data_IF_539321636310
#
_entry.id   IF_539321636310
#
_cell.length_a   1.000
_cell.length_b   1.000
_cell.length_c   1.000
_cell.angle_alpha   90.00
_cell.angle_beta   90.00
_cell.angle_gamma   90.00
#
_symmetry.space_group_name_H-M   'P 1'
#
loop_
_entity.id
_entity.type
_entity.pdbx_description
1 polymer ?
#
# COMPACT_ATOMS: atom_id res chain seq x y z
N UNK A 1 -4.45 -14.19 -10.81
CA UNK A 1 -4.43 -14.57 -12.43
C UNK A 1 -5.55 -13.99 -13.57
N UNK A 2 -6.17 -12.88 -13.53
CA UNK A 2 -6.72 -11.88 -14.46
C UNK A 2 -5.51 -11.73 -15.42
N UNK A 3 -4.68 -11.07 -14.79
CA UNK A 3 -3.82 -9.98 -15.48
C UNK A 3 -2.75 -11.47 -16.82
N UNK A 4 -2.45 -12.71 -16.12
CA UNK A 4 -1.77 -13.46 -16.47
C UNK A 4 -2.68 -14.23 -17.50
N UNK A 5 -3.98 -14.50 -17.43
CA UNK A 5 -4.96 -15.26 -18.40
C UNK A 5 -4.93 -13.84 -19.35
N UNK A 6 -5.14 -12.89 -19.54
CA UNK A 6 -5.19 -11.85 -20.82
C UNK A 6 -4.20 -11.79 -20.67
N UNK A 7 -2.60 -11.51 -20.35
CA UNK A 7 -1.56 -11.76 -21.70
C UNK A 7 -1.15 -12.68 -22.39
N UNK A 8 -1.73 -14.01 -21.49
CA UNK A 8 -1.83 -15.21 -22.35
C UNK A 8 -2.39 -15.28 -23.53
N UNK A 9 -3.83 -14.84 -23.14
CA UNK A 9 -4.91 -15.03 -24.42
C UNK A 9 -4.26 -13.57 -25.49
N UNK A 10 -3.77 -12.54 -24.77
CA UNK A 10 -3.08 -11.53 -26.04
C UNK A 10 -2.16 -12.50 -26.92
N UNK A 11 -1.24 -13.02 -25.99
CA UNK A 11 0.07 -13.52 -26.95
C UNK A 11 -0.92 -14.55 -28.25
N UNK A 12 -1.74 -14.90 -27.70
CA UNK A 12 -1.86 -16.55 -28.50
C UNK A 12 -2.80 -15.66 -29.89
N UNK A 13 -2.90 -14.90 -29.50
CA UNK A 13 -3.82 -14.04 -30.59
C UNK A 13 -2.89 -12.72 -31.40
N UNK A 14 -1.18 -12.87 -31.62
CA UNK A 14 -0.32 -12.08 -31.41
C UNK A 14 -0.45 -10.57 -31.01
N UNK A 15 -1.50 -10.64 -30.04
CA UNK A 15 -2.21 -9.06 -29.95
C UNK A 15 -1.27 -8.45 -28.82
N UNK A 16 0.42 -7.25 -29.13
CA UNK A 16 1.28 -6.82 -27.74
C UNK A 16 0.23 -7.03 -26.41
N UNK A 17 1.10 -6.93 -25.41
CA UNK A 17 1.00 -6.98 -24.24
C UNK A 17 1.95 -5.74 -24.20
N UNK A 18 1.49 -4.94 -23.04
CA UNK A 18 2.01 -3.69 -22.17
C UNK A 18 1.55 -4.16 -20.95
N UNK A 19 2.77 -4.26 -20.00
CA UNK A 19 2.55 -4.58 -18.72
C UNK A 19 2.58 -3.32 -17.72
N UNK A 20 2.08 -2.86 -17.21
CA UNK A 20 1.62 -1.72 -16.37
C UNK A 20 1.97 -2.29 -14.83
N UNK A 21 2.88 -1.47 -14.11
CA UNK A 21 3.24 -2.07 -12.65
C UNK A 21 4.22 -3.33 -12.58
N UNK A 22 5.29 -3.17 -13.73
CA UNK A 22 5.91 -3.96 -14.47
C UNK A 22 7.49 -3.91 -13.42
N UNK A 23 7.62 -5.61 -12.86
CA UNK A 23 9.39 -5.87 -12.49
C UNK A 23 9.11 -6.16 -10.62
N UNK A 24 7.84 -5.97 -10.51
CA UNK A 24 7.87 -6.20 -8.88
C UNK A 24 8.12 -7.37 -8.64
N UNK A 25 9.12 -7.88 -7.44
CA UNK A 25 9.61 -9.48 -7.64
C UNK A 25 9.63 -8.86 -5.89
N UNK A 26 9.24 -10.39 -5.05
CA UNK A 26 9.88 -10.79 -3.97
C UNK A 26 10.74 -12.15 -4.05
N UNK A 27 10.93 -12.87 -5.10
CA UNK A 27 12.20 -13.62 -5.20
C UNK A 27 11.98 -14.82 -4.77
N UNK A 28 10.61 -14.90 -3.46
CA UNK A 28 10.07 -16.30 -3.33
C UNK A 28 8.53 -16.50 -3.61
N UNK A 29 8.35 -17.56 -4.40
CA UNK A 29 7.48 -17.96 -4.94
C UNK A 29 6.16 -18.46 -4.02
N UNK A 30 6.92 -18.17 -2.84
CA UNK A 30 5.38 -18.71 -1.92
C UNK A 30 4.82 -17.46 -1.20
N UNK A 31 5.79 -16.48 -1.39
CA UNK A 31 5.56 -14.69 -1.00
C UNK A 31 5.49 -13.80 -1.63
N UNK A 32 4.64 -13.35 -2.42
CA UNK A 32 2.82 -13.49 -2.22
C UNK A 32 2.60 -14.72 -3.35
N UNK A 33 1.81 -15.66 -2.45
CA UNK A 33 1.48 -16.58 -3.51
C UNK A 33 0.01 -16.59 -3.91
N UNK A 34 -0.20 -16.82 -5.53
CA UNK A 34 0.62 -17.62 -6.34
C UNK A 34 1.35 -16.01 -7.19
N UNK A 35 1.11 -14.58 -6.66
CA UNK A 35 1.52 -13.62 -7.09
C UNK A 35 2.99 -13.63 -7.94
N UNK A 36 3.98 -13.84 -7.65
CA UNK A 36 5.09 -14.06 -7.40
C UNK A 36 5.48 -14.48 -8.58
N UNK A 37 4.85 -15.73 -8.87
CA UNK A 37 5.08 -16.47 -10.31
C UNK A 37 4.26 -15.96 -11.58
N UNK A 38 3.23 -15.21 -11.21
CA UNK A 38 2.71 -14.96 -12.05
C UNK A 38 3.12 -13.90 -12.82
N UNK A 39 3.85 -12.81 -12.00
CA UNK A 39 4.60 -11.65 -12.31
C UNK A 39 5.50 -11.92 -13.57
N UNK A 40 6.31 -12.78 -12.66
CA UNK A 40 7.45 -13.73 -13.52
C UNK A 40 7.29 -13.92 -15.19
N UNK A 41 5.62 -14.89 -15.57
CA UNK A 41 5.49 -15.76 -16.57
C UNK A 41 5.04 -14.35 -17.12
N UNK A 42 3.92 -13.13 -16.81
CA UNK A 42 3.46 -12.20 -17.63
C UNK A 42 4.74 -11.36 -18.30
N UNK A 43 5.78 -11.33 -17.30
CA UNK A 43 6.74 -10.37 -18.14
C UNK A 43 7.27 -11.04 -19.32
N UNK A 44 7.11 -12.20 -19.53
CA UNK A 44 8.26 -13.42 -20.55
C UNK A 44 7.38 -13.02 -22.09
N UNK A 45 5.81 -12.31 -21.81
CA UNK A 45 5.23 -12.61 -23.06
C UNK A 45 4.97 -11.03 -23.28
N UNK A 46 5.17 -10.23 -22.11
CA UNK A 46 5.29 -8.61 -22.33
C UNK A 46 5.40 -7.98 -23.27
N UNK A 47 5.03 -7.33 -24.61
CA UNK A 47 6.20 -6.80 -25.28
C UNK A 47 6.71 -5.32 -24.71
N UNK A 48 5.92 -4.65 -23.97
CA UNK A 48 6.49 -3.53 -23.19
C UNK A 48 6.43 -3.38 -21.65
N UNK A 49 7.20 -2.96 -20.55
CA UNK A 49 7.04 -2.72 -19.53
C UNK A 49 7.11 -1.10 -18.44
N UNK A 50 6.23 -0.89 -18.34
CA UNK A 50 6.32 0.09 -17.38
C UNK A 50 6.53 -0.07 -15.79
N UNK A 51 7.18 0.29 -15.71
CA UNK A 51 7.94 0.16 -13.96
C UNK A 51 7.76 0.90 -13.28
N UNK A 52 7.43 0.69 -12.47
CA UNK A 52 7.31 2.07 -11.43
C UNK A 52 8.63 2.81 -10.72
N UNK A 53 9.61 1.36 -10.67
CA UNK A 53 10.86 2.53 -9.65
C UNK A 53 12.02 1.90 -10.68
N UNK A 54 12.83 2.07 -10.34
CA UNK A 54 14.29 1.75 -10.67
C UNK A 54 14.85 0.32 -10.59
N UNK A 55 14.34 0.44 -9.11
CA UNK A 55 14.68 -1.06 -8.45
C UNK A 55 13.45 -2.61 -9.39
N UNK A 56 12.36 -1.81 -9.79
CA UNK A 56 11.30 -2.44 -10.70
C UNK A 56 12.73 -2.93 -12.03
N UNK A 57 13.23 -1.90 -12.65
CA UNK A 57 13.98 -2.24 -13.86
C UNK A 57 14.75 -2.87 -13.85
N UNK A 58 15.42 -2.83 -12.78
CA UNK A 58 16.76 -3.48 -12.57
C UNK A 58 16.16 -5.25 -12.44
N UNK A 59 15.34 -5.42 -12.03
CA UNK A 59 14.70 -6.44 -11.43
C UNK A 59 14.53 -7.33 -12.94
N UNK A 60 13.50 -6.61 -13.81
CA UNK A 60 13.28 -6.93 -15.04
C UNK A 60 14.87 -7.14 -16.23
N UNK A 61 15.93 -6.30 -16.06
CA UNK A 61 17.09 -6.56 -16.53
C UNK A 61 17.77 -7.88 -16.45
N UNK A 62 17.56 -8.44 -14.96
CA UNK A 62 18.25 -9.19 -14.28
C UNK A 62 17.30 -10.47 -15.15
N UNK A 63 16.23 -10.30 -15.00
CA UNK A 63 15.69 -11.84 -16.03
C UNK A 63 15.66 -11.39 -17.29
N UNK A 64 16.46 -10.85 -17.72
CA UNK A 64 17.47 -11.19 -19.55
C UNK A 64 15.84 -9.85 -20.80
N UNK A 65 15.24 -9.41 -19.86
CA UNK A 65 14.23 -8.34 -20.46
C UNK A 65 15.18 -7.21 -20.98
N UNK A 66 15.05 -7.16 -22.38
CA UNK A 66 15.84 -6.00 -23.29
C UNK A 66 15.50 -4.48 -22.42
N UNK A 67 16.58 -3.54 -22.12
CA UNK A 67 16.05 -2.53 -21.86
C UNK A 67 15.82 -1.29 -22.58
N UNK A 68 15.82 -1.67 -23.87
CA UNK A 68 14.63 -0.44 -24.59
C UNK A 68 13.10 -1.07 -24.38
N UNK A 69 12.80 -2.26 -23.81
CA UNK A 69 11.10 -2.67 -23.45
C UNK A 69 11.10 -2.31 -22.08
N UNK A 70 11.82 -1.52 -21.56
CA UNK A 70 11.48 -1.18 -19.47
C UNK A 70 11.35 0.21 -19.78
N UNK A 71 10.54 1.03 -19.50
CA UNK A 71 9.92 2.76 -19.04
C UNK A 71 10.21 2.43 -17.65
N UNK A 72 10.71 3.45 -17.06
CA UNK A 72 10.45 3.68 -15.71
C UNK A 72 9.90 5.38 -15.84
N UNK A 73 8.52 4.81 -15.01
CA UNK A 73 7.34 5.91 -14.99
C UNK A 73 6.89 6.79 -14.42
N UNK A 74 6.99 5.54 -12.68
CA UNK A 74 6.09 5.75 -11.44
C UNK A 74 4.93 4.98 -11.39
N UNK A 75 4.35 4.81 -10.53
CA UNK A 75 3.24 3.89 -10.29
C UNK A 75 1.95 4.31 -10.41
N UNK A 76 0.77 4.19 -11.42
CA UNK A 76 -0.38 4.81 -11.46
C UNK A 76 -0.78 4.86 -10.39
N UNK A 77 -0.73 4.43 -9.31
CA UNK A 77 -1.56 4.44 -7.89
C UNK A 77 -1.36 5.62 -7.39
N UNK A 78 -0.55 6.78 -7.73
CA UNK A 78 0.02 8.20 -7.15
C UNK A 78 -0.67 9.10 -7.96
N UNK A 79 -0.66 8.62 -8.90
CA UNK A 79 -1.52 9.34 -10.36
C UNK A 79 -3.12 9.30 -9.60
N UNK A 80 -3.47 8.61 -9.43
CA UNK A 80 -5.02 8.23 -8.66
C UNK A 80 -4.98 9.40 -7.63
N UNK A 81 -4.09 9.33 -6.67
CA UNK A 81 -4.22 10.50 -5.43
C UNK A 81 -4.77 11.67 -6.34
N UNK A 82 -3.82 12.39 -6.96
CA UNK A 82 -3.83 13.24 -7.87
C UNK A 82 -5.61 13.48 -8.03
N UNK A 83 -6.39 12.82 -8.89
CA UNK A 83 -7.13 12.51 -8.93
C UNK A 83 -8.46 13.23 -8.38
N UNK A 84 -8.06 12.94 -6.79
CA UNK A 84 -9.05 13.35 -6.06
C UNK A 84 -9.53 14.59 -6.31
N UNK A 85 -10.64 15.25 -6.40
CA UNK A 85 -10.87 16.58 -6.59
C UNK A 85 -10.70 17.34 -4.67
N UNK A 86 -11.01 18.66 -4.60
CA UNK A 86 -11.85 18.61 -3.48
C UNK A 86 -12.35 18.37 -2.76
N UNK A 87 -13.72 18.63 -3.14
CA UNK A 87 -15.47 18.12 -3.01
C UNK A 87 -15.40 16.53 -2.68
N UNK A 88 -14.73 16.31 -3.49
CA UNK A 88 -14.65 14.27 -2.87
C UNK A 88 -13.50 14.36 -1.74
N UNK A 89 -12.91 14.91 -1.47
CA UNK A 89 -12.05 15.17 0.21
C UNK A 89 -13.25 15.94 0.76
N UNK A 90 -13.83 16.65 0.84
CA UNK A 90 -14.76 17.27 1.75
C UNK A 90 -15.61 16.62 1.68
N UNK A 91 -16.40 15.65 0.98
CA UNK A 91 -17.32 14.26 1.14
C UNK A 91 -16.64 13.61 2.44
N UNK A 92 -15.30 13.11 2.31
CA UNK A 92 -14.81 11.95 2.93
C UNK A 92 -15.05 13.38 4.39
N UNK A 93 -14.84 14.36 4.78
CA UNK A 93 -14.25 14.57 6.05
C UNK A 93 -15.85 14.45 6.51
N UNK A 94 -17.07 14.88 6.15
CA UNK A 94 -18.65 14.60 6.74
C UNK A 94 -18.61 13.19 6.62
N UNK A 95 -18.19 12.64 6.39
CA UNK A 95 -18.81 11.07 6.48
C UNK A 95 -17.72 10.66 7.83
N UNK A 96 -16.90 10.82 8.33
CA UNK A 96 -16.73 10.98 9.37
C UNK A 96 -17.57 11.89 10.57
N UNK A 97 -17.59 12.97 10.19
CA UNK A 97 -18.06 13.56 11.01
C UNK A 97 -19.41 13.12 11.48
N UNK A 98 -20.22 12.45 10.67
CA UNK A 98 -21.45 12.00 10.53
C UNK A 98 -21.31 10.22 11.43
N UNK A 99 -20.03 9.66 11.47
CA UNK A 99 -19.78 9.30 12.52
C UNK A 99 -19.65 9.54 13.72
N UNK A 100 -19.16 10.35 13.94
CA UNK A 100 -18.53 11.25 15.11
C UNK A 100 -17.46 10.52 15.33
N UNK A 101 -16.56 10.29 14.58
CA UNK A 101 -14.79 10.20 14.59
C UNK A 101 -14.23 11.41 14.25
N UNK A 102 -13.60 11.37 15.58
CA UNK A 102 -12.87 12.66 15.39
C UNK A 102 -11.36 12.41 14.54
N UNK A 103 -11.16 13.14 13.29
CA UNK A 103 -9.89 12.90 12.54
C UNK A 103 -9.08 14.53 12.78
N UNK A 104 -7.85 14.34 13.01
CA UNK A 104 -7.12 14.91 14.02
C UNK A 104 -5.69 14.61 13.72
N UNK A 105 -4.64 15.06 14.54
CA UNK A 105 -3.19 15.10 14.74
C UNK A 105 -2.81 14.03 15.39
N UNK A 106 -3.52 13.34 15.59
CA UNK A 106 -3.79 12.13 17.22
C UNK A 106 -4.31 10.37 16.42
N UNK A 107 -4.42 10.77 15.07
CA UNK A 107 -4.70 9.90 14.38
C UNK A 107 -4.16 8.80 13.74
N UNK A 108 -4.80 7.13 14.46
CA UNK A 108 -3.47 5.86 13.82
C UNK A 108 -4.54 5.49 12.67
N UNK A 109 -4.01 5.24 11.47
CA UNK A 109 -4.73 4.48 10.50
C UNK A 109 -4.48 2.60 10.80
N UNK A 110 -5.60 2.23 10.90
CA UNK A 110 -4.68 0.58 11.31
C UNK A 110 -4.99 -0.14 9.67
N UNK A 111 -4.41 -1.11 8.99
CA UNK A 111 -5.05 -2.20 8.10
C UNK A 111 -4.45 -3.25 7.69
N UNK A 112 -5.14 -4.50 8.44
CA UNK A 112 -4.54 -5.77 8.30
C UNK A 112 -5.75 -7.12 7.99
N UNK A 113 -4.99 -7.80 6.61
CA UNK A 113 -5.67 -8.54 5.75
C UNK A 113 -5.07 -9.39 5.31
N UNK A 114 -3.44 -9.18 5.29
CA UNK A 114 -2.71 -10.19 4.43
C UNK A 114 -3.43 -11.95 4.95
N UNK A 115 -3.30 -12.22 3.74
CA UNK A 115 -2.89 -14.16 4.54
C UNK A 115 -2.09 -14.59 5.04
N UNK A 116 -0.92 -13.72 4.77
CA UNK A 116 0.54 -14.52 5.58
C UNK A 116 -0.07 -14.20 7.12
N UNK A 117 -0.48 -12.61 7.34
CA UNK A 117 -1.15 -12.78 8.61
C UNK A 117 -1.89 -13.61 9.38
N UNK A 118 -2.08 -14.39 8.80
CA UNK A 118 -3.83 -15.16 9.49
C UNK A 118 -2.88 -16.34 10.50
N UNK A 119 -3.65 -16.37 11.53
CA UNK A 119 -3.33 -17.48 12.72
C UNK A 119 -2.77 -16.91 13.74
N UNK A 120 -1.58 -17.30 14.16
CA UNK A 120 -1.13 -16.30 15.97
C UNK A 120 -0.55 -14.98 15.21
N UNK A 121 -0.12 -14.70 13.87
CA UNK A 121 -0.11 -13.42 13.49
C UNK A 121 -0.85 -12.67 13.78
N UNK A 122 -1.65 -12.46 13.19
CA UNK A 122 -3.04 -11.40 13.75
C UNK A 122 -3.25 -10.94 15.33
N UNK A 123 -3.06 -12.16 15.98
CA UNK A 123 -3.29 -12.04 17.41
C UNK A 123 -2.37 -11.12 17.82
N UNK A 124 -1.19 -11.42 17.41
CA UNK A 124 -0.12 -10.59 18.21
C UNK A 124 -0.08 -8.96 17.54
N UNK A 125 -0.68 -8.56 15.91
CA UNK A 125 -0.96 -7.75 16.04
C UNK A 125 -2.14 -6.92 16.66
N UNK A 126 -3.31 -7.59 16.99
CA UNK A 126 -4.44 -7.10 17.79
C UNK A 126 -3.52 -7.32 18.81
N UNK A 127 -2.98 -7.79 19.87
CA UNK A 127 -2.30 -7.61 21.13
C UNK A 127 -1.18 -6.00 21.44
N UNK A 128 -0.64 -5.87 20.28
CA UNK A 128 -0.14 -4.62 20.12
C UNK A 128 -0.88 -3.04 19.92
N UNK A 129 -1.65 -3.55 19.28
CA UNK A 129 -3.14 -2.53 18.80
C UNK A 129 -3.61 -2.24 20.33
N UNK A 130 -4.11 -3.40 20.84
CA UNK A 130 -5.15 -3.31 22.23
C UNK A 130 -3.85 -2.80 23.25
N UNK A 131 -2.97 -2.97 23.51
CA UNK A 131 -1.95 -2.05 24.31
C UNK A 131 -1.47 -0.58 24.04
N UNK A 132 -1.28 -0.35 22.16
CA UNK A 132 -1.26 1.08 22.22
C UNK A 132 -2.66 1.74 22.46
N UNK A 133 -3.83 1.05 22.52
CA UNK A 133 -5.09 2.13 22.65
C UNK A 133 -5.16 2.15 23.60
N UNK A 134 -4.67 1.42 25.17
CA UNK A 134 -4.70 1.63 26.26
C UNK A 134 -4.14 2.60 26.82
N UNK A 135 -3.06 2.59 25.93
CA UNK A 135 -1.88 3.62 26.82
C UNK A 135 -2.11 4.80 26.25
N UNK A 136 -2.58 4.94 24.88
CA UNK A 136 -2.86 6.64 24.12
C UNK A 136 -4.08 7.13 24.17
N UNK A 137 -5.24 6.68 25.24
CA UNK A 137 -6.34 6.93 25.37
C UNK A 137 -7.08 8.26 24.88
N UNK A 138 -5.97 9.20 24.32
CA UNK A 138 -6.01 10.41 23.78
C UNK A 138 -5.99 10.35 22.02
N UNK A 139 -5.66 9.34 21.81
CA UNK A 139 -5.35 8.93 20.22
C UNK A 139 -6.47 8.19 19.69
N UNK A 140 -6.88 8.60 18.56
CA UNK A 140 -8.33 8.01 17.40
C UNK A 140 -6.87 6.74 16.48
N UNK A 141 -7.93 5.63 16.99
CA UNK A 141 -7.74 4.32 16.16
C UNK A 141 -8.71 4.14 14.97
N UNK A 142 -8.09 3.86 14.14
CA UNK A 142 -9.18 4.25 12.82
C UNK A 142 -9.21 2.45 11.95
N UNK A 143 -9.70 1.56 12.08
CA UNK A 143 -9.67 0.06 11.56
C UNK A 143 -10.45 -0.03 10.10
N UNK A 144 -10.80 -0.07 9.29
CA UNK A 144 -11.29 -0.27 8.30
C UNK A 144 -11.10 -1.91 7.93
N UNK A 145 -12.14 -3.00 8.69
CA UNK A 145 -12.12 -4.12 8.83
C UNK A 145 -12.14 -5.00 7.85
N UNK A 146 -11.16 -6.13 7.58
CA UNK A 146 -11.68 -6.62 6.32
C UNK A 146 -12.71 -7.78 6.42
N UNK A 147 -13.53 -8.04 4.99
CA UNK A 147 -14.32 -9.06 5.68
C UNK A 147 -14.57 -10.46 5.61
N UNK A 148 -13.08 -10.66 5.98
CA UNK A 148 -13.01 -12.10 6.41
C UNK A 148 -13.15 -12.64 7.35
N UNK A 149 -13.85 -13.72 7.87
CA UNK A 149 -14.41 -14.01 8.73
C UNK A 149 -13.04 -14.40 9.87
N UNK A 150 -12.24 -15.05 9.34
CA UNK A 150 -11.07 -15.22 10.19
C UNK A 150 -10.22 -13.86 10.50
N UNK A 151 -9.86 -12.78 10.00
CA UNK A 151 -9.74 -11.65 10.61
C UNK A 151 -10.54 -10.85 11.62
N UNK A 152 -12.00 -10.49 10.70
CA UNK A 152 -12.86 -10.10 11.23
C UNK A 152 -13.55 -10.07 12.43
N UNK A 153 -13.73 -11.78 13.01
CA UNK A 153 -14.31 -11.72 13.85
C UNK A 153 -13.34 -12.23 15.29
N UNK A 154 -11.97 -11.74 15.40
CA UNK A 154 -11.13 -11.80 15.94
C UNK A 154 -10.49 -9.95 16.44
N UNK A 155 -10.52 -9.36 15.47
CA UNK A 155 -11.01 -8.05 15.49
C UNK A 155 -11.98 -7.16 16.19
N UNK A 156 -13.14 -7.63 16.02
CA UNK A 156 -14.60 -7.30 16.81
C UNK A 156 -14.43 -7.93 18.28
N UNK A 157 -13.98 -9.19 18.53
CA UNK A 157 -14.24 -10.03 19.66
C UNK A 157 -13.14 -9.48 20.66
N UNK A 158 -12.06 -8.81 20.15
CA UNK A 158 -10.96 -8.14 21.25
C UNK A 158 -10.90 -6.97 21.32
N UNK A 159 -11.23 -5.94 19.77
CA UNK A 159 -10.84 -4.69 19.94
C UNK A 159 -12.46 -3.39 20.08
N UNK A 160 -13.43 -4.21 19.99
CA UNK A 160 -14.88 -3.56 20.07
C UNK A 160 -15.25 -2.48 21.07
N UNK A 161 -14.62 -3.01 22.54
CA UNK A 161 -15.05 -2.70 23.37
C UNK A 161 -13.65 -1.22 24.20
N UNK A 162 -13.09 -1.05 22.96
CA UNK A 162 -12.50 0.04 23.52
C UNK A 162 -12.75 1.50 23.27
N UNK A 163 -13.09 2.31 24.13
CA UNK A 163 -13.92 3.52 22.99
C UNK A 163 -13.18 4.59 22.16
N UNK A 164 -11.58 4.60 22.21
CA UNK A 164 -10.84 5.14 21.07
C UNK A 164 -10.92 4.26 19.82
N UNK A 165 -10.84 3.18 19.64
CA UNK A 165 -10.92 1.78 18.62
C UNK A 165 -12.43 2.42 17.44
N UNK A 166 -12.60 2.82 16.02
CA UNK A 166 -13.17 2.99 15.73
C UNK A 166 -13.32 1.61 14.56
N UNK A 167 -14.16 0.36 14.79
CA UNK A 167 -13.95 -0.15 13.75
C UNK A 167 -15.07 -0.12 12.32
N UNK A 168 -14.54 0.14 11.40
CA UNK A 168 -15.36 0.32 9.95
C UNK A 168 -15.32 -0.52 9.28
N UNK A 169 -16.52 -1.03 8.47
CA UNK A 169 -16.20 -2.05 7.17
C UNK A 169 -15.46 -1.69 6.07
N UNK A 170 -15.53 -1.75 5.39
CA UNK A 170 -14.16 -2.02 4.38
C UNK A 170 -14.40 -0.01 3.40
N UNK A 171 -13.80 0.36 3.56
CA UNK A 171 -13.90 2.26 3.10
C UNK A 171 -13.80 1.81 1.55
N UNK A 172 -14.36 2.64 1.08
CA UNK A 172 -13.93 3.81 -0.59
C UNK A 172 -12.76 4.02 -0.57
N UNK A 173 -12.38 4.40 -2.14
CA UNK A 173 -11.30 4.90 -1.51
C UNK A 173 -10.75 6.00 -1.21
N UNK A 174 -11.93 7.10 -1.49
CA UNK A 174 -11.42 8.67 -1.00
C UNK A 174 -11.63 8.79 0.43
N UNK A 175 -12.28 7.98 1.15
CA UNK A 175 -12.46 7.94 2.43
C UNK A 175 -11.21 7.17 3.03
N UNK A 176 -10.57 6.21 2.48
CA UNK A 176 -9.42 5.63 3.12
C UNK A 176 -8.06 6.61 2.50
N UNK A 177 -8.16 7.42 1.26
CA UNK A 177 -6.74 8.35 1.07
C UNK A 177 -6.75 9.38 2.08
N UNK A 178 -8.63 9.79 2.84
CA UNK A 178 -8.45 11.10 3.64
C UNK A 178 -8.07 10.52 4.92
N UNK A 179 -8.36 9.10 5.13
CA UNK A 179 -7.31 8.57 6.56
C UNK A 179 -6.11 9.32 6.62
N UNK A 180 -5.34 7.98 5.47
CA UNK A 180 -3.80 8.44 5.10
C UNK A 180 -3.39 10.02 4.80
N UNK A 181 -4.23 10.70 4.77
CA UNK A 181 -3.50 11.48 4.88
C UNK A 181 -3.48 12.84 6.01
N UNK A 182 -4.79 12.05 6.70
CA UNK A 182 -4.71 13.25 8.20
C UNK A 182 -3.97 11.98 9.59
N UNK A 183 -4.04 10.70 8.97
CA UNK A 183 -2.91 9.81 9.91
C UNK A 183 -1.11 10.29 10.56
N UNK A 184 -1.30 10.60 11.70
CA UNK A 184 -0.19 10.38 12.50
C UNK A 184 0.45 9.20 12.13
N UNK A 185 0.45 8.37 12.25
CA UNK A 185 0.77 6.97 12.12
C UNK A 185 -0.10 5.92 11.31
N UNK A 186 0.53 5.10 10.04
CA UNK A 186 -0.38 4.11 10.06
C UNK A 186 0.71 2.73 9.65
N UNK A 187 -0.15 1.98 10.53
CA UNK A 187 0.29 0.31 10.84
C UNK A 187 -0.68 -0.58 9.98
N UNK A 188 0.53 -0.98 8.31
CA UNK A 188 -0.48 -1.69 7.60
C UNK A 188 0.25 -2.51 7.16
N UNK A 189 -0.06 -4.01 6.34
CA UNK A 189 0.23 -4.77 5.84
C UNK A 189 -0.24 -4.65 4.15
N UNK A 190 -0.95 -4.09 3.70
CA UNK A 190 -1.16 -3.37 2.25
C UNK A 190 -0.28 -2.52 1.74
N UNK A 191 0.22 -3.18 0.40
CA UNK A 191 1.01 -2.84 -0.38
C UNK A 191 0.71 -1.46 -1.10
N UNK A 192 -0.50 -1.32 -1.43
CA UNK A 192 -1.10 0.21 -1.92
C UNK A 192 -0.88 1.10 -0.92
N UNK A 193 -1.13 1.22 0.28
CA UNK A 193 -1.00 1.78 1.40
C UNK A 193 0.53 2.36 1.57
N UNK A 194 1.43 1.35 0.79
CA UNK A 194 2.74 1.16 1.42
C UNK A 194 3.28 2.65 0.29
N UNK A 195 2.91 2.52 -0.93
CA UNK A 195 3.25 3.40 -1.92
C UNK A 195 2.45 4.88 -1.96
N UNK A 196 1.40 4.97 -1.25
CA UNK A 196 0.42 5.91 -1.24
C UNK A 196 0.78 6.70 -0.04
N UNK A 197 0.76 6.16 0.92
CA UNK A 197 1.34 7.15 2.18
C UNK A 197 2.42 7.74 2.07
N UNK A 198 3.52 7.85 1.30
CA UNK A 198 5.00 8.67 1.54
C UNK A 198 4.16 9.75 0.77
N UNK A 199 3.20 9.66 -0.02
CA UNK A 199 2.69 11.16 -0.14
C UNK A 199 2.06 12.21 0.29
N UNK A 200 1.43 11.33 1.45
CA UNK A 200 1.67 12.26 2.72
C UNK A 200 2.03 12.65 3.57
N UNK A 201 3.48 12.39 3.48
CA UNK A 201 4.68 12.16 4.10
C UNK A 201 4.22 11.84 5.78
N UNK A 202 3.22 10.74 5.53
CA UNK A 202 2.80 10.10 6.96
C UNK A 202 3.63 8.80 7.33
N UNK A 203 4.37 8.79 8.92
CA UNK A 203 5.56 7.44 9.09
C UNK A 203 4.22 6.33 8.70
N UNK A 204 5.06 4.65 8.59
CA UNK A 204 3.91 3.87 8.34
C UNK A 204 4.78 2.86 8.41
N UNK A 205 4.39 2.32 9.34
CA UNK A 205 5.01 1.09 9.58
C UNK A 205 4.25 -0.60 9.56
N UNK A 206 5.24 -0.93 8.16
CA UNK A 206 5.14 -2.32 7.69
C UNK A 206 4.92 -3.33 8.75
N UNK A 207 4.01 -4.42 9.02
CA UNK A 207 3.41 -5.60 9.72
C UNK A 207 3.14 -6.48 8.72
N UNK A 208 4.70 -6.76 8.00
CA UNK A 208 5.24 -7.87 7.22
C UNK A 208 6.55 -7.96 7.52
N UNK A 209 7.09 -9.30 7.18
CA UNK A 209 8.29 -9.81 7.56
C UNK A 209 9.20 -9.33 6.43
N UNK A 210 8.50 -9.47 5.14
CA UNK A 210 9.05 -9.37 3.63
C UNK A 210 8.14 -8.20 3.04
N UNK A 211 8.65 -7.63 2.17
CA UNK A 211 8.00 -7.00 1.22
C UNK A 211 8.60 -6.82 -0.30
N UNK A 212 7.79 -6.49 -1.10
CA UNK A 212 8.10 -6.17 -3.04
C UNK A 212 8.20 -4.75 -2.48
N UNK A 213 8.28 -3.92 -2.09
CA UNK A 213 8.49 -2.03 -1.93
C UNK A 213 9.40 -2.00 -0.84
N UNK A 214 10.72 -2.53 -1.47
CA UNK A 214 12.09 -1.86 -1.07
C UNK A 214 12.37 -0.72 -0.94
N UNK A 215 11.66 0.43 -1.96
CA UNK A 215 12.12 1.38 -2.43
C UNK A 215 11.55 2.41 -0.96
N UNK A 216 10.42 2.00 -0.64
CA UNK A 216 9.78 2.48 0.62
C UNK A 216 10.81 2.57 1.90
N UNK A 217 11.24 1.34 1.84
CA UNK A 217 12.28 0.76 3.25
C UNK A 217 13.59 1.82 2.83
N UNK A 218 14.25 1.37 1.66
CA UNK A 218 15.54 2.31 2.09
C UNK A 218 15.64 3.81 1.79
N UNK A 219 14.27 4.29 1.08
CA UNK A 219 13.79 5.96 1.06
C UNK A 219 13.83 6.24 3.10
N UNK A 220 13.60 5.39 3.52
CA UNK A 220 13.00 5.67 4.74
C UNK A 220 11.74 6.07 5.09
N UNK A 221 10.86 6.20 4.28
CA UNK A 221 9.72 6.21 4.39
C UNK A 221 8.52 5.22 5.06
N UNK A 222 9.12 3.96 4.84
CA UNK A 222 8.41 2.86 5.34
C UNK A 222 8.78 2.33 6.42
N UNK A 223 8.89 1.23 7.37
CA UNK A 223 9.82 0.49 8.57
C UNK A 223 8.99 -1.03 8.68
N UNK A 224 9.58 -1.90 8.25
CA UNK A 224 9.01 -3.34 8.41
C UNK A 224 9.43 -3.34 9.89
N UNK A 225 7.76 -3.92 10.43
CA UNK A 225 7.70 -4.58 11.97
C UNK A 225 7.46 -5.52 11.66
N UNK A 226 6.88 -6.46 10.84
CA UNK A 226 6.45 -7.77 11.14
C UNK A 226 5.49 -7.65 11.68
N UNK A 227 4.72 -9.11 12.06
CA UNK A 227 3.62 -9.01 13.47
C UNK A 227 4.36 -9.96 14.68
N UNK A 228 5.16 -8.71 15.01
CA UNK A 228 6.01 -8.38 16.35
C UNK A 228 5.69 -7.12 17.22
N UNK A 229 5.14 -8.20 18.48
CA UNK A 229 4.50 -7.17 19.31
C UNK A 229 5.42 -6.51 19.75
N UNK A 230 6.68 -6.43 20.23
CA UNK A 230 7.68 -5.89 20.97
C UNK A 230 7.95 -4.33 19.75
N UNK A 231 8.14 -5.31 18.69
CA UNK A 231 8.93 -4.10 17.23
C UNK A 231 7.61 -3.10 17.23
N UNK A 232 6.14 -3.58 16.62
CA UNK A 232 5.48 -2.77 16.85
C UNK A 232 5.00 -1.84 18.28
N UNK A 233 5.26 -1.99 18.85
CA UNK A 233 5.30 -1.10 20.44
C UNK A 233 6.32 -0.28 19.63
N UNK A 234 7.56 -0.95 20.30
CA UNK A 234 8.47 -0.09 19.95
C UNK A 234 8.58 1.29 19.06
N UNK A 235 8.34 1.16 18.38
CA UNK A 235 8.22 1.69 16.61
C UNK A 235 7.26 2.73 16.36
N UNK A 236 6.14 2.42 17.47
CA UNK A 236 4.88 3.25 17.45
C UNK A 236 4.86 4.19 18.20
N UNK A 237 5.47 4.12 19.74
CA UNK A 237 5.80 5.21 20.59
C UNK A 237 6.46 6.25 20.17
N UNK A 238 7.46 5.40 19.66
CA UNK A 238 8.58 6.98 19.18
C UNK A 238 7.85 7.86 18.18
N UNK A 239 6.99 7.67 17.55
CA UNK A 239 5.96 8.53 16.38
C UNK A 239 4.77 9.05 17.32
N UNK A 240 3.96 8.12 18.47
CA UNK A 240 2.81 8.99 18.92
C UNK A 240 3.54 9.59 19.81
N UNK A 241 4.62 9.42 20.59
CA UNK A 241 5.15 10.33 21.78
C UNK A 241 5.86 11.63 21.24
N UNK A 242 5.79 11.94 19.49
CA UNK A 242 6.65 13.11 19.24
C UNK A 242 5.75 13.73 18.71
N UNK A 243 5.46 14.96 18.03
CA UNK A 243 4.34 15.93 17.54
C UNK A 243 4.37 14.94 16.01
N UNK A 244 3.40 15.51 15.21
CA UNK A 244 3.29 14.96 14.04
C UNK A 244 4.24 16.25 13.21
N UNK A 245 4.33 17.62 12.99
CA UNK A 245 5.67 17.95 12.29
C UNK A 245 6.81 17.06 12.56
N UNK A 246 6.73 16.79 13.72
CA UNK A 246 8.55 16.12 13.72
C UNK A 246 8.69 14.58 12.93
N UNK A 247 7.69 13.94 13.09
CA UNK A 247 7.46 12.72 12.73
C UNK A 247 7.01 12.45 11.06
N UNK A 248 6.18 13.99 10.51
CA UNK A 248 6.31 14.05 9.14
C UNK A 248 7.98 13.69 8.24
N UNK A 249 7.68 12.54 7.14
CA UNK A 249 8.83 12.13 5.93
C UNK A 249 9.13 13.53 5.21
N UNK A 250 10.59 13.91 5.36
CA UNK A 250 11.05 14.93 4.15
C UNK A 250 11.34 13.97 3.51
N UNK A 251 11.44 13.08 2.60
CA UNK A 251 11.89 12.11 1.85
C UNK A 251 10.43 12.44 0.63
N UNK A 252 10.56 12.15 -0.31
CA UNK A 252 9.62 12.52 -1.86
C UNK A 252 9.49 10.56 -1.97
N UNK A 253 8.38 11.00 -2.46
CA UNK A 253 7.56 9.16 -2.62
C UNK A 253 8.34 9.03 -3.46
N UNK A 254 8.80 7.28 -3.22
CA UNK A 254 9.78 6.97 -4.40
C UNK A 254 9.11 6.07 -5.33
N UNK A 255 7.72 6.23 -5.51
CA UNK A 255 6.80 5.25 -6.41
C UNK A 255 5.81 6.23 -7.58
N UNK A 256 7.05 7.71 -7.21
CA UNK A 256 6.28 8.48 -8.15
C UNK A 256 6.13 9.53 -8.10
N UNK A 257 5.28 11.06 -9.04
CA UNK A 257 4.73 11.99 -8.90
C UNK A 257 4.21 12.09 -9.57
N UNK A 258 3.22 10.85 -9.81
CA UNK A 258 1.27 11.77 -9.93
C UNK A 258 0.94 11.48 -11.92
N UNK A 259 2.64 11.52 -12.35
CA UNK A 259 2.87 11.54 -14.32
C UNK A 259 2.74 10.29 -14.60
N UNK A 260 2.96 8.92 -14.02
CA UNK A 260 2.65 7.61 -14.45
C UNK A 260 2.38 8.01 -15.82
N UNK A 261 0.47 8.08 -15.63
CA UNK A 261 -0.25 7.89 -17.26
C UNK A 261 -0.19 8.48 -17.99
N UNK A 262 0.63 9.67 -17.72
CA UNK A 262 0.90 10.60 -18.95
C UNK A 262 1.93 10.00 -19.92
N UNK A 263 3.18 9.65 -18.99
CA UNK A 263 4.08 8.84 -19.39
C UNK A 263 3.48 7.80 -20.33
N UNK A 264 3.08 6.43 -20.03
CA UNK A 264 2.69 5.48 -20.26
C UNK A 264 1.78 5.50 -21.72
N UNK A 265 0.86 6.95 -21.57
CA UNK A 265 -0.07 7.09 -22.72
C UNK A 265 0.75 7.62 -23.80
N UNK A 266 1.78 8.98 -23.75
CA UNK A 266 2.63 9.46 -24.76
C UNK A 266 4.04 8.10 -24.89
N UNK A 267 4.19 7.08 -24.26
CA UNK A 267 5.10 6.05 -25.15
C UNK A 267 4.51 5.16 -25.77
N UNK A 268 3.10 4.69 -25.17
CA UNK A 268 2.07 3.66 -26.33
C UNK A 268 1.89 4.45 -27.58
N UNK A 269 1.07 5.47 -27.52
CA UNK A 269 1.17 6.54 -28.55
C UNK A 269 1.85 6.50 -29.61
N UNK A 270 3.27 7.22 -29.25
CA UNK A 270 4.94 6.82 -30.20
C UNK A 270 4.45 5.42 -30.44
N UNK A 271 4.49 4.18 -29.85
CA UNK A 271 4.71 2.73 -30.69
C UNK A 271 3.52 2.91 -31.88
N UNK A 272 2.46 2.73 -31.43
CA UNK A 272 1.19 3.06 -32.09
C UNK A 272 1.54 3.47 -33.63
N UNK A 273 1.93 4.92 -33.61
CA UNK A 273 2.52 5.88 -34.77
C UNK A 273 3.53 5.10 -35.70
N UNK A 274 4.19 3.94 -35.02
CA UNK A 274 5.42 3.91 -35.63
C UNK A 274 5.11 2.13 -36.10
N UNK A 275 4.24 1.65 -35.87
CA UNK A 275 3.46 0.09 -36.13
C UNK A 275 2.77 0.13 -37.31
#
# INVERSE_FOLDING_TARGET
>A
MTVLCGALTSFYHKIPVYHVEAGLRSYDIYEPFPEEVMRQMTSRVAALHFAPTGVNKDALLKEGIDTDKIHVVGNTVIDALFCLSKDVIENSKKFFEDKNIQIDDKLVLITAHRRENHGERIDRIIDAISFLAKKYTDHTFVIPVHPNPNVRNKIYDRLEAFANIHLLPPLDYPNLVYLQKHAKLILTDSGGIQEEAPSFACPTLVMRYETERKEGIEAGVSKLVGADYDKILKESEKILTSSKAETRLKAQNPYGDGTASKQIEGIIRKCLLNA
#
